data_IF_521321696620
#
_entry.id   IF_521321696620
#
_cell.length_a   1.000
_cell.length_b   1.000
_cell.length_c   1.000
_cell.angle_alpha   90.00
_cell.angle_beta   90.00
_cell.angle_gamma   90.00
#
_symmetry.space_group_name_H-M   'P 1'
#
loop_
_entity.id
_entity.type
_entity.pdbx_description
1 polymer ?
#
# COMPACT_ATOMS: atom_id res chain seq x y z
N UNK A 1 5.95 30.47 -3.00
CA UNK A 1 5.29 29.33 -3.46
C UNK A 1 4.45 29.27 -2.53
N UNK A 2 2.97 29.25 -3.50
CA UNK A 2 2.22 28.15 -2.75
C UNK A 2 2.57 27.02 -2.28
N UNK A 3 1.94 26.52 -0.94
CA UNK A 3 2.34 25.20 -0.52
C UNK A 3 1.03 24.77 -0.53
N UNK A 4 0.68 23.75 -1.22
CA UNK A 4 -0.90 22.85 -1.13
C UNK A 4 -0.99 22.64 0.21
N UNK A 5 -2.31 22.71 0.76
CA UNK A 5 -2.43 22.05 2.36
C UNK A 5 -2.24 20.54 2.04
N UNK A 6 -1.77 20.69 3.69
CA UNK A 6 -1.21 19.11 3.87
C UNK A 6 -2.80 18.44 4.33
N UNK A 7 -3.21 17.73 3.06
CA UNK A 7 -4.96 16.49 3.59
C UNK A 7 -4.52 15.00 4.06
N UNK A 8 -4.95 14.87 5.37
CA UNK A 8 -4.64 13.93 6.44
C UNK A 8 -5.55 12.89 5.44
N UNK A 9 -5.41 11.83 5.14
CA UNK A 9 -6.29 10.52 5.13
C UNK A 9 -6.57 9.51 6.20
N UNK A 10 -5.62 9.38 7.20
CA UNK A 10 -4.79 8.44 7.81
C UNK A 10 -6.20 8.54 9.14
N UNK A 11 -6.59 7.18 9.50
CA UNK A 11 -7.52 7.54 10.57
C UNK A 11 -6.89 7.89 11.95
N UNK A 12 -5.76 8.38 12.45
CA UNK A 12 -5.97 9.33 13.37
C UNK A 12 -4.57 9.87 13.19
N UNK A 13 -4.31 10.51 11.55
CA UNK A 13 -3.57 11.43 11.63
C UNK A 13 -1.80 10.88 11.57
N UNK A 14 -2.20 9.89 11.49
CA UNK A 14 -0.35 9.67 11.59
C UNK A 14 0.52 9.93 10.43
N UNK A 15 -0.43 9.74 9.33
CA UNK A 15 0.38 10.94 7.68
C UNK A 15 0.64 12.43 8.26
N UNK A 16 0.11 12.39 8.89
CA UNK A 16 0.49 14.24 9.66
C UNK A 16 1.69 14.11 10.71
N UNK A 17 2.09 13.34 11.65
CA UNK A 17 2.83 13.36 12.17
C UNK A 17 4.27 12.74 11.78
N UNK A 18 4.13 11.84 10.21
CA UNK A 18 5.03 11.54 9.88
C UNK A 18 5.36 12.76 8.95
N UNK A 19 4.53 13.21 7.81
CA UNK A 19 5.28 14.27 7.21
C UNK A 19 5.67 15.27 7.94
N UNK A 20 5.52 15.68 9.12
CA UNK A 20 6.16 16.86 9.96
C UNK A 20 8.07 16.43 10.02
N UNK A 21 8.26 14.97 10.38
CA UNK A 21 9.37 14.11 10.53
C UNK A 21 10.12 14.49 8.91
N UNK A 22 9.06 13.85 7.99
CA UNK A 22 9.99 12.88 7.21
C UNK A 22 9.83 14.47 5.55
N UNK A 23 9.07 15.02 5.89
CA UNK A 23 9.08 16.26 5.34
C UNK A 23 9.00 16.55 3.88
N UNK A 24 7.73 15.69 3.54
CA UNK A 24 7.46 15.04 1.94
C UNK A 24 7.73 15.98 0.66
N UNK A 25 7.72 17.34 1.20
CA UNK A 25 7.43 18.57 0.39
C UNK A 25 9.31 18.77 -0.68
N UNK A 26 9.92 18.54 0.68
CA UNK A 26 11.36 18.80 0.64
C UNK A 26 12.31 17.46 0.06
N UNK A 27 11.54 16.13 -0.03
CA UNK A 27 12.64 15.14 -0.04
C UNK A 27 11.46 14.22 -0.75
N UNK A 28 12.08 13.41 -1.63
CA UNK A 28 11.99 12.34 -2.45
C UNK A 28 12.00 11.11 -1.09
N UNK A 29 10.64 10.00 -1.05
CA UNK A 29 11.07 9.04 0.01
C UNK A 29 10.39 7.66 -0.55
N UNK A 30 10.48 6.67 0.19
CA UNK A 30 9.66 5.45 -0.01
C UNK A 30 9.16 5.16 1.15
N UNK A 31 8.29 4.09 1.02
CA UNK A 31 7.48 3.35 2.17
C UNK A 31 7.36 2.00 1.62
N UNK A 32 7.71 1.25 2.75
CA UNK A 32 6.79 -0.41 2.89
C UNK A 32 5.49 -0.19 3.91
N UNK A 33 4.39 -0.58 3.46
CA UNK A 33 3.09 -0.38 3.98
C UNK A 33 2.57 -2.02 4.23
N UNK A 34 2.50 -2.37 5.21
CA UNK A 34 2.44 -3.56 5.88
C UNK A 34 0.74 -3.30 6.28
N UNK A 35 -0.36 -4.17 5.75
CA UNK A 35 -1.41 -4.37 5.72
C UNK A 35 -2.08 -2.41 5.31
N UNK A 36 -1.63 -2.75 3.93
CA UNK A 36 -2.15 -1.12 3.33
C UNK A 36 -3.75 -1.01 2.99
N UNK A 37 -4.55 -2.04 2.65
CA UNK A 37 -6.06 -1.49 3.11
C UNK A 37 -6.17 -0.64 1.92
N UNK A 38 -7.03 0.08 1.86
CA UNK A 38 -8.00 0.70 0.70
C UNK A 38 -6.69 2.29 0.29
N UNK A 39 -6.57 2.54 -0.49
CA UNK A 39 -5.70 3.63 -1.04
C UNK A 39 -5.73 4.56 -0.74
N UNK A 40 -7.29 5.20 -0.29
CA UNK A 40 -7.76 6.71 0.29
C UNK A 40 -8.33 7.02 1.64
N UNK A 41 -8.68 5.82 2.09
CA UNK A 41 -9.50 5.41 3.03
C UNK A 41 -8.51 5.26 4.49
N UNK A 42 -8.17 5.94 5.53
CA UNK A 42 -7.47 5.11 6.46
C UNK A 42 -5.82 5.26 6.01
N UNK A 43 -5.84 5.42 4.71
CA UNK A 43 -4.61 5.66 4.46
C UNK A 43 -3.36 5.94 4.89
N UNK A 44 -2.26 5.79 5.39
CA UNK A 44 -1.18 6.17 5.93
C UNK A 44 -0.26 7.29 4.68
N UNK A 45 -0.33 6.22 3.59
CA UNK A 45 0.56 6.58 2.39
C UNK A 45 -0.14 7.94 1.33
N UNK A 46 -1.23 7.63 1.24
CA UNK A 46 -1.96 8.24 0.06
C UNK A 46 -1.64 10.02 0.08
N UNK A 47 -1.67 10.52 1.20
CA UNK A 47 -0.71 12.22 1.06
C UNK A 47 0.53 12.14 0.76
N UNK A 48 1.35 11.12 0.94
CA UNK A 48 2.62 11.03 0.42
C UNK A 48 2.97 10.67 -0.91
N UNK A 49 2.14 9.67 -1.39
CA UNK A 49 1.67 9.45 -3.17
C UNK A 49 1.50 10.53 -3.83
N UNK A 50 0.49 11.51 -3.36
CA UNK A 50 0.35 13.04 -4.17
C UNK A 50 1.63 13.40 -4.27
N UNK A 51 1.96 13.55 -3.63
CA UNK A 51 3.68 14.03 -3.47
C UNK A 51 4.87 13.79 -4.03
N UNK A 52 4.22 12.51 -4.51
CA UNK A 52 5.11 11.76 -5.79
C UNK A 52 6.39 10.69 -5.39
N UNK A 53 5.83 10.11 -3.76
CA UNK A 53 6.24 9.04 -2.46
C UNK A 53 6.04 8.04 -4.14
N UNK A 54 6.79 6.65 -3.94
CA UNK A 54 6.46 5.55 -4.32
C UNK A 54 6.81 4.74 -2.94
N UNK A 55 6.34 3.37 -3.30
CA UNK A 55 6.63 2.28 -2.16
C UNK A 55 5.95 0.80 -2.31
N UNK A 56 6.22 0.21 -1.54
CA UNK A 56 5.37 -1.04 -1.63
C UNK A 56 3.92 -1.39 -0.97
N UNK A 57 3.48 -1.54 -1.16
CA UNK A 57 1.87 -2.05 -0.51
C UNK A 57 1.66 -3.51 -0.74
N UNK A 58 1.30 -4.03 0.75
CA UNK A 58 1.45 -5.33 1.39
C UNK A 58 -0.18 -5.50 2.03
N UNK A 59 -0.72 -5.52 1.03
CA UNK A 59 -2.25 -6.28 0.97
C UNK A 59 -2.77 -7.53 0.94
N UNK A 60 -3.05 -8.11 1.93
CA UNK A 60 -3.30 -10.31 1.59
C UNK A 60 -4.61 -10.37 1.10
N UNK A 61 -5.48 -8.91 1.31
CA UNK A 61 -7.18 -9.07 0.96
C UNK A 61 -7.20 -8.68 -0.66
N UNK A 62 -7.66 -9.46 -1.49
CA UNK A 62 -8.11 -9.38 -2.56
C UNK A 62 -8.44 -8.79 -3.43
N UNK A 63 -9.66 -8.13 -2.67
CA UNK A 63 -10.23 -6.52 -3.16
C UNK A 63 -9.60 -5.18 -2.72
N UNK A 64 -8.82 -5.10 -1.51
CA UNK A 64 -8.00 -4.25 -1.31
C UNK A 64 -6.94 -4.02 -2.26
N UNK A 65 -6.39 -5.08 -2.43
CA UNK A 65 -4.70 -5.32 -3.26
C UNK A 65 -5.50 -5.19 -4.85
N UNK A 66 -6.61 -5.12 -5.14
CA UNK A 66 -7.00 -4.83 -6.74
C UNK A 66 -7.43 -3.34 -6.88
N UNK A 67 -7.97 -2.55 -5.57
CA UNK A 67 -7.75 -1.14 -5.23
C UNK A 67 -6.60 -0.04 -5.17
N UNK A 68 -5.86 -0.49 -4.88
CA UNK A 68 -4.11 -0.48 -4.60
C UNK A 68 -3.54 -0.55 -6.17
N UNK A 69 -3.55 -1.82 -6.89
CA UNK A 69 -3.22 -1.73 -7.99
C UNK A 69 -3.85 -1.18 -9.07
N UNK A 70 -5.16 -0.34 -9.16
CA UNK A 70 -5.78 0.80 -9.67
C UNK A 70 -5.77 2.36 -9.29
N UNK A 71 -5.06 2.33 -8.38
CA UNK A 71 -5.14 3.67 -7.27
C UNK A 71 -3.83 4.07 -7.82
N UNK A 72 -2.46 3.28 -7.65
CA UNK A 72 -0.93 3.05 -7.28
C UNK A 72 -0.41 2.19 -8.17
N UNK A 73 -1.04 2.18 -9.82
CA UNK A 73 0.03 1.96 -10.27
C UNK A 73 1.46 1.61 -10.15
N UNK A 74 1.97 3.12 -10.14
CA UNK A 74 3.42 3.14 -9.85
C UNK A 74 4.17 2.35 -8.35
N UNK A 75 3.47 1.67 -7.80
CA UNK A 75 3.69 1.38 -6.65
C UNK A 75 4.08 -0.12 -6.85
N UNK A 76 4.84 -0.78 -5.97
CA UNK A 76 4.57 -1.99 -6.11
C UNK A 76 3.88 -2.97 -5.05
N UNK A 77 2.40 -3.48 -5.73
CA UNK A 77 1.29 -3.94 -4.71
C UNK A 77 1.76 -5.31 -4.65
N UNK A 78 1.68 -6.07 -3.58
CA UNK A 78 2.16 -7.37 -2.94
C UNK A 78 0.69 -7.79 -2.91
N UNK A 79 -0.16 -8.91 -3.11
CA UNK A 79 -1.00 -9.90 -2.28
C UNK A 79 -0.69 -10.72 -1.64
N UNK A 80 0.09 -10.38 -0.55
CA UNK A 80 0.56 -11.46 0.39
C UNK A 80 0.13 -11.33 1.79
N UNK A 81 0.46 -11.91 2.59
CA UNK A 81 0.37 -11.64 4.56
C UNK A 81 2.00 -12.05 4.80
N UNK A 82 2.45 -10.95 5.34
CA UNK A 82 3.78 -11.46 6.10
C UNK A 82 3.45 -12.46 7.59
N UNK A 83 4.70 -13.04 7.63
CA UNK A 83 4.60 -14.11 8.45
C UNK A 83 6.01 -14.22 9.04
N UNK A 84 6.64 -14.79 10.33
CA UNK A 84 7.98 -14.91 10.56
C UNK A 84 8.71 -15.98 10.00
N UNK A 85 7.78 -17.03 9.01
CA UNK A 85 8.37 -17.80 7.98
C UNK A 85 7.56 -18.11 6.99
N UNK A 86 8.33 -18.22 5.38
CA UNK A 86 7.50 -18.39 4.34
C UNK A 86 6.83 -19.94 4.77
N UNK A 87 5.30 -19.29 3.97
CA UNK A 87 4.60 -20.79 3.94
C UNK A 87 3.24 -20.37 3.36
N UNK A 88 1.93 -20.93 3.73
CA UNK A 88 0.72 -20.46 3.69
C UNK A 88 0.43 -20.56 4.68
N UNK A 89 -1.07 -20.07 4.71
CA UNK A 89 -1.67 -19.28 5.79
C UNK A 89 -3.29 -19.32 5.57
N UNK A 90 -4.09 -19.41 6.47
CA UNK A 90 -5.60 -19.04 6.26
C UNK A 90 -6.06 -17.62 6.62
N UNK A 91 -6.64 -16.52 5.62
CA UNK A 91 -7.21 -15.78 5.83
C UNK A 91 -8.35 -15.27 6.29
N UNK A 92 -9.04 -15.44 7.21
CA UNK A 92 -10.27 -15.28 7.69
C UNK A 92 -11.15 -13.65 7.64
N UNK A 93 -11.72 -13.84 6.66
CA UNK A 93 -12.53 -11.83 6.49
C UNK A 93 -13.99 -12.21 6.78
N UNK A 94 -14.10 -11.05 6.99
CA UNK A 94 -15.77 -10.79 8.01
C UNK A 94 -16.24 -10.11 6.60
N UNK A 95 -17.67 -11.05 6.34
CA UNK A 95 -18.31 -10.49 5.30
C UNK A 95 -18.51 -9.05 5.56
N UNK A 96 -18.02 -8.07 4.88
CA UNK A 96 -18.93 -6.68 4.49
C UNK A 96 -19.82 -6.65 3.22
N UNK A 97 -20.87 -6.07 3.61
CA UNK A 97 -21.69 -5.63 2.53
C UNK A 97 -20.83 -5.23 1.29
N UNK A 98 -21.00 -5.82 0.07
CA UNK A 98 -20.35 -5.86 -1.19
C UNK A 98 -21.02 -4.61 -1.82
N UNK A 99 -20.26 -3.33 -1.58
CA UNK A 99 -20.48 -2.42 -2.80
C UNK A 99 -19.69 -3.21 -3.98
N UNK A 100 -20.05 -3.98 -5.25
CA UNK A 100 -19.28 -4.12 -5.96
C UNK A 100 -18.45 -3.23 -6.79
N UNK A 101 -16.87 -3.66 -6.70
CA UNK A 101 -15.91 -2.60 -7.57
C UNK A 101 -16.18 -2.75 -8.88
N UNK A 102 -16.36 -2.04 -9.67
CA UNK A 102 -15.89 -2.44 -11.33
C UNK A 102 -14.79 -2.01 -11.50
N UNK A 103 -13.98 -1.77 -10.87
CA UNK A 103 -12.28 -1.38 -11.64
C UNK A 103 -12.03 -2.43 -12.29
N UNK A 104 -10.68 -2.14 -13.38
CA UNK A 104 -9.83 -3.04 -13.74
C UNK A 104 -9.39 -3.97 -12.87
N UNK A 105 -8.96 -5.54 -13.47
CA UNK A 105 -8.41 -6.10 -12.34
C UNK A 105 -6.75 -5.96 -12.87
N UNK A 106 -6.23 -6.13 -11.49
CA UNK A 106 -4.37 -6.27 -11.69
C UNK A 106 -4.09 -7.37 -11.79
N UNK A 107 -3.22 -7.74 -13.07
CA UNK A 107 -2.43 -8.65 -13.32
C UNK A 107 -2.22 -9.94 -12.16
N UNK A 108 -2.77 -10.86 -11.73
CA UNK A 108 -1.87 -11.76 -11.08
C UNK A 108 -1.00 -12.24 -10.95
N UNK A 109 -0.18 -11.49 -11.90
CA UNK A 109 1.56 -12.08 -11.93
C UNK A 109 2.02 -12.23 -10.94
N UNK A 110 2.28 -13.31 -10.05
CA UNK A 110 3.34 -12.99 -8.91
C UNK A 110 4.96 -13.08 -9.74
N UNK A 111 5.10 -11.49 -9.48
CA UNK A 111 6.46 -11.57 -10.18
C UNK A 111 7.39 -12.74 -9.06
N UNK A 112 8.10 -13.46 -9.22
CA UNK A 112 8.80 -14.16 -9.03
C UNK A 112 9.82 -13.04 -8.07
N UNK A 113 9.94 -13.00 -6.84
CA UNK A 113 10.85 -12.89 -6.14
C UNK A 113 12.25 -13.61 -6.19
N UNK A 114 13.14 -13.82 -7.50
CA UNK A 114 14.20 -14.41 -7.75
C UNK A 114 14.74 -14.18 -6.01
N UNK A 115 14.46 -15.26 -4.72
CA UNK A 115 15.72 -15.58 -3.67
C UNK A 115 16.80 -16.32 -4.36
N UNK A 116 18.22 -15.26 -4.18
CA UNK A 116 18.96 -15.91 -4.83
C UNK A 116 19.34 -16.74 -3.73
N UNK A 117 19.24 -17.87 -3.83
CA UNK A 117 19.84 -19.36 -3.12
C UNK A 117 21.16 -19.38 -3.48
N UNK A 118 22.39 -18.60 -3.13
CA UNK A 118 23.65 -18.87 -3.00
C UNK A 118 24.24 -19.98 -2.71
N UNK A 119 23.88 -21.33 -3.19
CA UNK A 119 24.44 -22.41 -3.22
C UNK A 119 26.03 -22.28 -3.09
N UNK A 120 26.13 -22.43 -1.71
CA UNK A 120 28.02 -22.82 -1.41
C UNK A 120 27.68 -23.66 -0.19
#
# INVERSE_FOLDING_TARGET
MSRDPFVSYAQNQEDVVLARALRPDEREGFWVDVGAGDPVLDSVTAAFAERGWRGVNVEPLPREHERLCAARPADTNLRVALGATAGQGRLFVEPTEERAWPGPRCSDRPRRVNDGARDR
#
